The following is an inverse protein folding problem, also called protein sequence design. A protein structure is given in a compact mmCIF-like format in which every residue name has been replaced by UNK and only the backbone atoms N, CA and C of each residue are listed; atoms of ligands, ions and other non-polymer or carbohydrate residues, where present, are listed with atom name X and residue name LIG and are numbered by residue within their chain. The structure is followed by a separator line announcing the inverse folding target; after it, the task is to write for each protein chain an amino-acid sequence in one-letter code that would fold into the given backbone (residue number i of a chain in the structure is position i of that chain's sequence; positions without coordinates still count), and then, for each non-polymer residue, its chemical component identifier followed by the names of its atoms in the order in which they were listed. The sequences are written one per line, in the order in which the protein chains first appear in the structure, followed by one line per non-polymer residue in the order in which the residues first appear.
data_IF_000835132989
#
_entry.id   IF_000835132989
#
_cell.length_a   1.000
_cell.length_b   1.000
_cell.length_c   1.000
_cell.angle_alpha   90.00
_cell.angle_beta   90.00
_cell.angle_gamma   90.00
#
_symmetry.space_group_name_H-M   'P 1'
#
loop_
_entity.id
_entity.type
_entity.pdbx_description
1 polymer ?
#
# COMPACT_ATOMS: atom_id res chain seq x y z
N UNK A 1 4.57 0.52 -11.58
CA UNK A 1 3.72 -0.63 -11.42
C UNK A 1 2.18 0.02 -12.24
N UNK A 2 1.91 -0.45 -12.32
CA UNK A 2 -0.01 0.07 -13.18
C UNK A 2 -0.67 -0.64 -11.58
N UNK A 3 -2.15 0.57 -11.32
CA UNK A 3 -2.79 -0.65 -10.71
C UNK A 3 -2.96 -1.67 -10.95
N UNK A 4 -3.11 -2.31 -11.91
CA UNK A 4 -3.18 -3.84 -12.68
C UNK A 4 -2.49 -4.88 -12.27
N UNK A 5 -1.20 -4.37 -12.24
CA UNK A 5 -0.35 -5.25 -11.75
C UNK A 5 0.09 -5.67 -10.40
N UNK A 6 -1.05 -4.90 -8.90
CA UNK A 6 -0.70 -5.44 -8.26
C UNK A 6 -1.47 -6.82 -7.45
N UNK A 7 -2.47 -6.93 -8.48
CA UNK A 7 -3.44 -8.12 -8.80
C UNK A 7 -2.95 -8.70 -9.65
N UNK A 8 -1.80 -9.28 -10.03
CA UNK A 8 -1.28 -10.30 -11.01
C UNK A 8 -0.57 -11.59 -9.90
N UNK A 9 -0.87 -13.11 -10.47
CA UNK A 9 -0.63 -13.64 -9.12
C UNK A 9 1.37 -13.05 -9.24
N UNK A 10 2.13 -12.88 -10.09
CA UNK A 10 4.06 -12.44 -10.20
C UNK A 10 3.79 -11.50 -8.53
N UNK A 11 3.02 -10.86 -9.00
CA UNK A 11 2.92 -10.05 -7.50
C UNK A 11 2.58 -10.57 -5.92
N UNK A 12 1.49 -11.63 -6.62
CA UNK A 12 1.19 -12.05 -4.93
C UNK A 12 1.90 -12.83 -4.49
N UNK A 13 2.80 -13.93 -5.81
CA UNK A 13 3.73 -14.69 -4.78
C UNK A 13 4.71 -14.22 -4.45
N UNK A 14 5.25 -13.11 -4.25
CA UNK A 14 6.47 -12.49 -3.60
C UNK A 14 5.93 -12.62 -1.94
N UNK A 15 4.75 -13.04 -1.59
CA UNK A 15 4.16 -12.58 -0.46
C UNK A 15 4.01 -14.06 -0.11
N UNK A 16 4.62 -14.68 0.76
CA UNK A 16 5.13 -16.44 1.62
C UNK A 16 3.48 -16.37 2.21
N UNK A 17 2.75 -15.76 3.15
CA UNK A 17 1.54 -15.74 3.77
C UNK A 17 0.72 -14.73 3.67
N UNK A 18 -0.69 -15.04 3.13
CA UNK A 18 -1.89 -14.06 3.43
C UNK A 18 -1.87 -13.16 4.51
N UNK A 19 -1.14 -13.07 5.42
CA UNK A 19 -0.17 -12.50 7.00
C UNK A 19 0.58 -11.50 6.06
N UNK A 20 1.63 -11.38 5.44
CA UNK A 20 2.62 -11.04 4.83
C UNK A 20 1.91 -9.79 4.00
N UNK A 21 1.16 -10.52 3.32
CA UNK A 21 -0.37 -9.42 2.61
C UNK A 21 -0.54 -8.01 3.08
N UNK A 22 -1.66 -8.92 3.88
CA UNK A 22 -2.13 -7.98 5.01
C UNK A 22 -1.20 -6.88 5.46
N UNK A 23 0.16 -7.17 6.03
CA UNK A 23 0.68 -6.54 6.50
C UNK A 23 1.34 -5.22 5.96
N UNK A 24 1.33 -5.77 4.36
CA UNK A 24 1.81 -4.42 3.20
C UNK A 24 0.80 -3.53 3.10
N UNK A 25 -0.36 -4.46 2.91
CA UNK A 25 -1.68 -3.57 2.76
C UNK A 25 -1.70 -2.58 4.01
N UNK A 26 -1.37 -2.65 4.98
CA UNK A 26 -1.66 -1.50 5.99
C UNK A 26 -0.56 -0.54 5.89
N UNK A 27 0.36 -0.87 5.60
CA UNK A 27 1.41 -0.18 5.17
C UNK A 27 1.52 0.67 4.57
N UNK A 28 0.70 0.43 3.01
CA UNK A 28 0.75 1.42 1.88
C UNK A 28 -0.71 2.28 2.34
N UNK A 29 -1.63 1.69 3.19
CA UNK A 29 -2.88 1.97 3.62
C UNK A 29 -2.34 3.25 4.71
N UNK A 30 -1.29 3.20 5.78
CA UNK A 30 -0.96 4.34 6.73
C UNK A 30 0.13 5.09 6.19
N UNK A 31 0.67 5.02 5.16
CA UNK A 31 1.56 5.63 4.16
C UNK A 31 0.59 6.96 3.08
N UNK A 32 -0.21 6.16 2.77
CA UNK A 32 -1.76 6.97 2.46
C UNK A 32 -2.24 7.94 2.79
N UNK A 33 -2.73 7.48 4.33
CA UNK A 33 -2.98 8.33 5.17
C UNK A 33 -2.10 9.60 5.88
N UNK A 34 -0.68 9.00 6.33
CA UNK A 34 0.56 10.25 6.53
C UNK A 34 0.65 11.31 5.27
N UNK A 35 0.37 10.88 4.06
CA UNK A 35 0.50 11.62 3.18
C UNK A 35 -0.80 12.39 2.69
N UNK A 36 -1.73 12.44 2.97
CA UNK A 36 -3.44 13.01 3.02
C UNK A 36 -3.19 13.89 4.34
N UNK A 37 -2.31 13.39 5.67
CA UNK A 37 -2.50 14.62 6.41
C UNK A 37 -1.10 15.75 6.25
N UNK A 38 0.00 15.34 5.56
CA UNK A 38 1.14 16.45 5.33
C UNK A 38 0.63 17.17 4.25
N UNK A 39 0.02 16.65 3.54
CA UNK A 39 -0.65 17.64 2.88
C UNK A 39 -1.99 18.77 3.24
N UNK A 40 -2.76 18.56 4.16
CA UNK A 40 -3.59 18.78 4.62
C UNK A 40 -2.73 20.21 5.23
N UNK A 41 -1.71 19.70 6.32
CA UNK A 41 -1.01 20.53 7.24
C UNK A 41 0.33 21.26 6.51
N UNK A 42 0.53 21.22 5.19
CA UNK A 42 0.81 21.66 4.85
C UNK A 42 -0.02 23.23 3.84
N UNK A 43 -0.98 23.13 3.70
CA UNK A 43 -1.71 23.72 2.99
C UNK A 43 -2.99 25.27 3.69
N UNK A 44 -1.78 24.95 5.29
CA UNK A 44 -2.87 25.83 6.68
C UNK A 44 -2.05 26.88 6.37
#
# INVERSE_FOLDING_TARGET
MKKEDLLKDEFLKQFKTGEDLLSFLKDIQRRGIEKILDTILKSV
#
